data_IF_461094698337
#
_entry.id   IF_461094698337
#
_cell.length_a   1.000
_cell.length_b   1.000
_cell.length_c   1.000
_cell.angle_alpha   90.00
_cell.angle_beta   90.00
_cell.angle_gamma   90.00
#
_symmetry.space_group_name_H-M   'P 1'
#
loop_
_entity.id
_entity.type
_entity.pdbx_description
1 polymer ?
#
# COMPACT_ATOMS: atom_id res chain seq x y z
N UNK A 1 -2.06 23.49 -46.71
CA UNK A 1 -2.56 22.27 -45.56
C UNK A 1 -1.88 23.13 -44.29
N UNK A 2 -2.28 22.60 -42.94
CA UNK A 2 -1.79 22.56 -41.95
C UNK A 2 -0.94 21.35 -41.32
N UNK A 3 0.19 21.55 -41.65
CA UNK A 3 1.07 20.11 -40.92
C UNK A 3 0.56 19.35 -40.21
N UNK A 4 0.43 18.14 -40.29
CA UNK A 4 0.27 17.40 -38.67
C UNK A 4 1.68 17.86 -37.69
N UNK A 5 1.08 17.67 -36.52
CA UNK A 5 2.00 18.00 -35.35
C UNK A 5 3.18 16.86 -35.74
N UNK A 6 4.60 17.74 -35.59
CA UNK A 6 5.72 16.44 -35.57
C UNK A 6 5.58 15.85 -34.19
N UNK A 7 6.19 14.34 -34.36
CA UNK A 7 6.31 13.36 -32.52
C UNK A 7 6.89 14.35 -32.03
N UNK A 8 6.18 14.81 -31.00
CA UNK A 8 6.93 15.46 -29.51
C UNK A 8 6.66 16.97 -29.30
N UNK A 9 6.26 18.03 -30.41
CA UNK A 9 5.47 19.30 -30.10
C UNK A 9 4.04 18.93 -29.52
N UNK A 10 4.31 19.81 -28.07
CA UNK A 10 3.27 19.59 -27.71
C UNK A 10 2.06 20.24 -28.22
N UNK A 11 0.78 20.20 -28.57
CA UNK A 11 -0.19 20.57 -29.13
C UNK A 11 -1.20 22.43 -28.42
N UNK A 12 -0.55 22.61 -30.22
CA UNK A 12 -1.11 24.25 -29.79
C UNK A 12 -2.37 24.94 -30.10
N UNK A 13 -3.17 25.97 -29.72
CA UNK A 13 -4.69 26.28 -30.02
C UNK A 13 -3.93 26.74 -31.42
N UNK A 14 -5.61 26.16 -32.31
CA UNK A 14 -6.72 25.63 -31.37
C UNK A 14 -6.98 23.95 -32.07
N UNK A 15 -5.97 23.30 -31.87
CA UNK A 15 -5.93 21.75 -32.20
C UNK A 15 -5.90 21.03 -30.76
N UNK A 16 -5.37 22.28 -29.38
CA UNK A 16 -5.85 21.72 -28.49
C UNK A 16 -7.23 21.76 -27.35
N UNK A 17 -8.22 22.31 -28.87
CA UNK A 17 -9.60 22.31 -28.37
C UNK A 17 -10.18 21.03 -28.40
N UNK A 18 -9.60 20.02 -29.60
CA UNK A 18 -9.98 19.04 -30.29
C UNK A 18 -10.02 18.10 -29.28
N UNK A 19 -8.86 18.34 -28.43
CA UNK A 19 -9.09 16.77 -27.47
C UNK A 19 -9.97 17.07 -26.10
N UNK A 20 -10.57 15.54 -25.89
CA UNK A 20 -11.43 15.82 -24.51
C UNK A 20 -10.90 16.59 -22.95
N UNK A 21 -11.70 16.96 -22.29
CA UNK A 21 -11.66 17.50 -21.34
C UNK A 21 -11.43 16.75 -20.44
N UNK A 22 -12.23 15.39 -20.75
CA UNK A 22 -12.16 14.56 -19.23
C UNK A 22 -11.74 12.94 -20.40
N UNK A 23 -10.89 12.04 -19.02
CA UNK A 23 -10.27 11.13 -19.42
C UNK A 23 -10.68 10.35 -18.71
N UNK A 24 -11.01 8.85 -19.09
CA UNK A 24 -11.28 7.98 -17.64
C UNK A 24 -10.08 7.66 -16.99
N UNK A 25 -9.87 7.80 -15.56
CA UNK A 25 -9.18 7.24 -14.41
C UNK A 25 -9.59 6.62 -13.35
N UNK A 26 -8.93 5.17 -13.07
CA UNK A 26 -9.19 4.64 -11.36
C UNK A 26 -8.95 5.48 -10.34
N UNK A 27 -9.73 5.16 -9.57
CA UNK A 27 -10.05 6.11 -8.06
C UNK A 27 -9.52 4.91 -7.32
N UNK A 28 -7.88 4.34 -6.91
CA UNK A 28 -7.79 3.64 -6.01
C UNK A 28 -8.29 3.47 -4.73
N UNK A 29 -8.88 4.54 -4.01
CA UNK A 29 -9.27 4.34 -2.78
C UNK A 29 -10.95 3.98 -2.71
N UNK A 30 -11.75 4.47 -3.69
CA UNK A 30 -12.77 4.44 -4.44
C UNK A 30 -13.40 2.97 -5.18
N UNK A 31 -12.30 2.44 -5.83
CA UNK A 31 -12.15 1.30 -6.49
C UNK A 31 -12.87 1.10 -7.74
N UNK A 32 -13.01 2.37 -8.60
CA UNK A 32 -13.97 3.21 -9.16
C UNK A 32 -13.88 3.48 -10.41
N UNK A 33 -13.93 3.40 -11.45
CA UNK A 33 -13.34 4.09 -13.03
C UNK A 33 -14.25 5.81 -13.14
N UNK A 34 -13.95 6.54 -12.99
CA UNK A 34 -14.23 7.89 -12.95
C UNK A 34 -13.63 9.20 -14.10
N UNK A 35 -14.27 9.99 -14.54
CA UNK A 35 -14.13 10.82 -15.27
C UNK A 35 -13.57 11.99 -14.75
N UNK A 36 -11.96 12.31 -15.23
CA UNK A 36 -11.00 13.24 -14.53
C UNK A 36 -10.98 14.06 -15.32
N UNK A 37 -10.82 15.38 -15.22
CA UNK A 37 -10.44 16.66 -15.55
C UNK A 37 -9.13 16.63 -16.08
N UNK A 38 -8.36 16.88 -17.31
CA UNK A 38 -7.50 16.94 -17.60
C UNK A 38 -6.54 17.94 -17.29
N UNK A 39 -7.23 19.34 -17.21
CA UNK A 39 -6.21 20.57 -17.10
C UNK A 39 -5.52 20.48 -15.55
N UNK A 40 -6.58 19.44 -14.35
CA UNK A 40 -6.74 19.25 -13.23
C UNK A 40 -5.46 18.13 -12.95
N UNK A 41 -4.94 17.21 -14.06
CA UNK A 41 -3.58 16.02 -13.72
C UNK A 41 -2.56 17.00 -13.52
N UNK A 42 -1.67 16.37 -11.92
CA UNK A 42 -0.99 17.24 -12.10
C UNK A 42 -0.04 15.86 -11.54
N UNK A 43 1.07 16.21 -11.65
CA UNK A 43 2.27 15.01 -10.33
C UNK A 43 1.82 15.03 -9.53
N UNK A 44 2.11 13.72 -8.69
CA UNK A 44 2.06 13.32 -6.91
C UNK A 44 2.72 13.91 -6.08
N UNK A 45 2.74 15.11 -5.42
CA UNK A 45 3.09 15.63 -4.28
C UNK A 45 3.57 14.54 -3.52
N UNK A 46 4.65 13.95 -3.01
CA UNK A 46 5.11 13.11 -1.99
C UNK A 46 5.27 13.60 -0.56
N UNK A 47 4.75 13.08 0.54
CA UNK A 47 5.19 13.63 1.43
C UNK A 47 6.29 13.02 2.60
N UNK A 48 7.23 14.18 2.15
CA UNK A 48 8.56 13.07 2.55
C UNK A 48 8.41 12.99 4.37
N UNK A 49 7.56 13.82 4.87
CA UNK A 49 7.82 14.07 6.28
C UNK A 49 6.17 12.54 6.73
N UNK A 50 6.07 12.47 6.23
CA UNK A 50 4.73 11.18 6.36
C UNK A 50 5.35 10.10 7.95
N UNK A 51 6.73 9.23 7.57
CA UNK A 51 7.22 8.70 7.66
C UNK A 51 8.09 9.09 9.06
N UNK A 52 9.00 10.67 9.15
CA UNK A 52 9.33 11.41 9.99
C UNK A 52 8.10 11.35 11.38
N UNK A 53 7.15 11.67 10.68
CA UNK A 53 5.72 12.21 11.91
C UNK A 53 5.35 10.89 12.49
N UNK A 54 5.89 9.83 11.97
CA UNK A 54 5.43 8.04 12.70
C UNK A 54 5.97 8.31 14.21
N UNK A 55 5.19 8.08 14.96
CA UNK A 55 5.48 7.71 15.96
C UNK A 55 5.72 6.17 16.39
N UNK A 56 7.32 5.76 16.17
CA UNK A 56 7.52 4.26 16.10
C UNK A 56 9.39 4.24 16.79
N UNK A 57 9.47 3.40 17.62
CA UNK A 57 10.62 3.44 18.10
C UNK A 57 11.76 3.37 17.12
N UNK A 58 13.03 4.01 17.01
CA UNK A 58 14.25 4.37 15.75
C UNK A 58 14.80 2.90 15.63
N UNK A 59 14.82 1.76 16.30
CA UNK A 59 14.87 0.33 15.44
C UNK A 59 13.93 -0.05 14.28
N UNK A 60 12.73 -0.14 14.51
CA UNK A 60 11.81 0.02 13.64
C UNK A 60 11.81 0.72 12.36
N UNK A 61 11.88 1.88 12.56
CA UNK A 61 11.62 3.00 11.69
C UNK A 61 13.41 2.72 10.66
N UNK A 62 14.01 2.32 11.12
CA UNK A 62 15.08 1.75 10.58
C UNK A 62 15.32 0.50 9.71
N UNK A 63 14.78 -0.29 10.46
CA UNK A 63 14.31 -1.18 9.66
C UNK A 63 13.40 -1.81 8.43
N UNK A 64 12.20 -0.71 8.55
CA UNK A 64 11.28 -0.29 7.57
C UNK A 64 11.89 0.35 6.18
N UNK A 65 12.50 1.46 6.73
CA UNK A 65 13.73 2.49 5.59
C UNK A 65 14.38 1.26 5.03
N UNK A 66 15.07 0.73 5.79
CA UNK A 66 16.31 -0.21 5.05
C UNK A 66 15.58 -1.44 3.84
N UNK A 67 14.76 -1.91 4.39
CA UNK A 67 14.19 -2.83 3.57
C UNK A 67 13.16 -2.20 2.19
N UNK A 68 12.36 -1.15 2.33
CA UNK A 68 11.77 -0.86 1.65
C UNK A 68 12.80 -0.22 0.43
N UNK A 69 13.93 0.49 1.01
CA UNK A 69 15.14 0.87 0.26
C UNK A 69 15.56 -0.13 -0.74
N UNK A 70 16.12 -1.42 0.16
CA UNK A 70 16.13 -2.26 -0.57
C UNK A 70 15.30 -2.56 -1.63
N UNK A 71 14.59 -3.02 -1.05
CA UNK A 71 13.23 -3.53 -2.48
C UNK A 71 13.09 -2.51 -3.98
N UNK A 72 13.30 -0.92 -3.51
CA UNK A 72 13.10 0.03 -4.19
C UNK A 72 14.51 -0.36 -5.63
N UNK A 73 15.78 -0.77 -5.08
CA UNK A 73 16.77 -0.91 -5.98
C UNK A 73 16.88 -1.65 -6.49
N UNK A 74 16.41 -3.27 -5.77
CA UNK A 74 16.29 -4.56 -6.17
C UNK A 74 15.51 -4.36 -7.72
N UNK A 75 14.22 -3.37 -7.58
CA UNK A 75 13.30 -3.45 -8.91
C UNK A 75 14.52 -2.74 -9.66
N UNK A 76 14.98 -1.78 -9.44
CA UNK A 76 15.36 -1.16 -10.72
C UNK A 76 17.18 -1.95 -11.13
N UNK A 77 17.41 -2.76 -10.37
CA UNK A 77 18.34 -3.77 -10.65
C UNK A 77 17.86 -4.84 -11.69
N UNK A 78 18.15 -4.83 -13.24
CA UNK A 78 17.72 -5.64 -13.73
C UNK A 78 18.54 -7.15 -13.39
N UNK A 79 18.54 -7.69 -12.81
CA UNK A 79 18.83 -9.08 -12.13
C UNK A 79 18.40 -10.27 -13.09
N UNK A 80 18.92 -10.79 -14.07
CA UNK A 80 18.26 -11.96 -15.13
C UNK A 80 18.43 -13.13 -14.18
N UNK A 81 18.47 -13.66 -12.85
CA UNK A 81 18.94 -14.35 -12.76
C UNK A 81 17.04 -15.00 -11.73
N UNK A 82 16.64 -15.37 -11.94
CA UNK A 82 15.12 -16.24 -11.54
C UNK A 82 14.39 -15.35 -10.34
N UNK A 83 13.03 -14.71 -11.34
CA UNK A 83 12.24 -13.96 -10.40
C UNK A 83 11.29 -14.96 -9.33
N UNK A 84 12.20 -15.63 -8.45
CA UNK A 84 11.26 -15.98 -7.15
C UNK A 84 11.24 -15.51 -6.12
N UNK A 85 10.21 -15.16 -5.53
CA UNK A 85 10.37 -14.58 -3.99
C UNK A 85 10.83 -13.10 -3.53
N UNK A 86 11.10 -12.14 -4.75
CA UNK A 86 11.60 -10.69 -3.85
C UNK A 86 10.40 -9.31 -3.78
N UNK A 87 9.56 -10.10 -3.91
CA UNK A 87 8.33 -9.28 -2.80
C UNK A 87 8.54 -8.91 -1.38
N UNK A 88 8.36 -7.52 -1.30
CA UNK A 88 7.98 -7.54 0.29
C UNK A 88 7.10 -7.47 0.85
N UNK A 89 7.12 -8.14 1.77
CA UNK A 89 5.82 -8.75 2.43
C UNK A 89 6.18 -8.51 4.19
N UNK A 90 5.33 -6.78 4.41
CA UNK A 90 5.61 -6.44 6.26
C UNK A 90 4.26 -7.18 6.77
N UNK A 91 4.09 -7.30 7.57
CA UNK A 91 3.03 -8.14 9.11
C UNK A 91 3.30 -6.69 10.08
N UNK A 92 2.08 -5.89 10.06
CA UNK A 92 2.20 -5.00 10.85
C UNK A 92 0.82 -5.34 11.87
N UNK A 93 1.37 -5.78 13.13
CA UNK A 93 0.27 -6.82 14.65
C UNK A 93 0.27 -5.70 15.61
N UNK A 94 -0.97 -5.59 15.88
CA UNK A 94 -1.47 -4.60 17.49
C UNK A 94 -2.50 -4.65 17.64
N UNK A 95 -2.57 -3.77 18.55
CA UNK A 95 -3.79 -3.47 19.13
C UNK A 95 -4.57 -2.22 18.39
N UNK A 96 -5.66 -2.10 18.27
CA UNK A 96 -6.61 -1.37 16.99
C UNK A 96 -6.06 0.33 17.41
N UNK A 97 -5.80 1.30 16.44
CA UNK A 97 -5.43 2.91 16.74
C UNK A 97 -4.20 2.93 16.98
N UNK A 98 -3.49 2.03 16.82
CA UNK A 98 -1.70 1.84 17.47
C UNK A 98 -0.58 2.42 16.18
N UNK A 99 -1.19 2.68 15.10
CA UNK A 99 -0.63 3.72 13.73
C UNK A 99 -0.28 2.53 12.49
N UNK A 100 -0.71 1.53 12.57
CA UNK A 100 -0.62 0.24 11.51
C UNK A 100 -0.76 0.73 10.24
N UNK A 101 -1.92 1.38 10.06
CA UNK A 101 -2.66 1.90 8.64
C UNK A 101 -1.56 3.11 8.41
N UNK A 102 -1.39 4.45 9.70
CA UNK A 102 -0.34 4.69 9.04
C UNK A 102 1.01 4.72 8.78
N UNK A 103 1.49 3.75 9.54
CA UNK A 103 3.26 2.95 8.74
C UNK A 103 3.04 2.72 7.38
N UNK A 104 2.05 2.13 7.21
CA UNK A 104 1.69 1.52 5.54
C UNK A 104 1.40 2.93 4.50
N UNK A 105 0.36 3.83 5.15
CA UNK A 105 0.52 5.31 4.12
C UNK A 105 1.80 5.76 4.20
N UNK A 106 2.43 5.60 5.38
CA UNK A 106 4.09 6.50 5.30
C UNK A 106 5.36 5.94 4.76
N UNK A 107 5.32 4.46 4.33
CA UNK A 107 5.74 3.47 3.53
C UNK A 107 5.88 3.81 1.79
N UNK A 108 4.47 3.53 1.62
CA UNK A 108 3.64 4.37 0.31
C UNK A 108 4.42 5.85 -0.15
N UNK A 109 4.29 7.03 0.78
CA UNK A 109 4.93 7.82 0.53
C UNK A 109 6.82 8.53 0.28
N UNK A 110 7.42 7.29 1.10
CA UNK A 110 8.90 6.87 0.29
C UNK A 110 9.24 6.26 -0.51
N UNK A 111 8.26 5.22 -0.45
CA UNK A 111 8.42 4.38 -1.89
C UNK A 111 8.46 5.24 -3.10
N UNK A 112 7.33 6.35 -2.77
CA UNK A 112 6.92 7.00 -3.98
C UNK A 112 5.84 6.04 -4.81
N UNK A 113 5.38 5.36 -4.26
CA UNK A 113 3.99 4.41 -4.93
C UNK A 113 2.79 4.86 -4.20
N UNK A 114 1.80 4.66 -5.22
CA UNK A 114 0.23 4.99 -4.75
C UNK A 114 -0.14 3.93 -3.83
N UNK A 115 -0.78 3.79 -2.63
CA UNK A 115 -1.45 3.00 -1.63
C UNK A 115 -2.65 2.28 -2.72
N UNK A 116 -2.50 1.20 -2.48
CA UNK A 116 -3.97 0.75 -2.78
C UNK A 116 -4.63 -0.45 -1.92
N UNK A 117 -5.53 0.40 -1.28
CA UNK A 117 -5.93 -0.33 0.34
C UNK A 117 -7.46 -1.38 -0.06
N UNK A 118 -6.98 -2.32 0.33
CA UNK A 118 -8.15 -4.03 0.21
C UNK A 118 -8.27 -3.72 1.68
N UNK A 119 -9.53 -4.19 2.08
CA UNK A 119 -10.17 -4.80 3.79
C UNK A 119 -10.41 -6.03 3.51
N UNK A 120 -10.72 -7.04 4.47
CA UNK A 120 -11.34 -8.29 4.39
C UNK A 120 -12.82 -8.69 3.95
N UNK A 121 -13.78 -7.50 4.00
CA UNK A 121 -14.87 -7.29 3.52
C UNK A 121 -14.97 -6.94 2.03
N UNK A 122 -13.98 -6.67 1.85
CA UNK A 122 -13.59 -6.34 -0.15
C UNK A 122 -14.16 -8.03 -0.22
N UNK A 123 -13.11 -8.56 0.28
CA UNK A 123 -12.18 -10.09 -0.31
C UNK A 123 -13.53 -11.45 -0.17
N UNK A 124 -14.52 -11.47 0.13
CA UNK A 124 -15.33 -12.54 1.21
C UNK A 124 -14.98 -13.89 1.70
N UNK A 125 -15.81 -14.81 2.00
CA UNK A 125 -15.51 -16.06 2.58
C UNK A 125 -15.35 -17.09 1.94
N UNK A 126 -15.86 -17.08 0.47
CA UNK A 126 -15.55 -18.87 -0.20
C UNK A 126 -14.37 -18.13 -0.80
N UNK A 127 -13.11 -19.75 -0.42
CA UNK A 127 -12.09 -19.71 -1.22
C UNK A 127 -11.70 -19.61 -2.66
N UNK A 128 -12.19 -20.03 -3.14
CA UNK A 128 -12.73 -19.46 -4.92
C UNK A 128 -12.50 -18.16 -4.94
N UNK A 129 -13.30 -17.71 -4.24
CA UNK A 129 -13.83 -16.06 -4.53
C UNK A 129 -12.86 -15.24 -4.02
N UNK A 130 -12.49 -15.53 -3.11
CA UNK A 130 -11.35 -14.85 -2.40
C UNK A 130 -9.71 -15.09 -3.07
N UNK A 131 -9.65 -16.52 -3.93
CA UNK A 131 -8.58 -16.31 -4.78
C UNK A 131 -8.31 -15.74 -5.99
N UNK A 132 -9.35 -15.52 -6.40
CA UNK A 132 -9.79 -14.75 -7.84
C UNK A 132 -9.74 -13.41 -7.45
N UNK A 133 -9.87 -12.79 -5.99
CA UNK A 133 -9.84 -11.66 -5.75
C UNK A 133 -8.57 -11.02 -5.72
N UNK A 134 -7.95 -11.67 -4.87
CA UNK A 134 -6.74 -11.69 -4.75
C UNK A 134 -5.60 -11.81 -6.17
N UNK A 135 -5.80 -12.72 -6.80
CA UNK A 135 -5.36 -12.57 -8.06
C UNK A 135 -4.99 -10.96 -8.55
N UNK A 136 -6.24 -10.72 -8.69
CA UNK A 136 -6.63 -9.02 -9.15
C UNK A 136 -6.28 -8.32 -8.61
N UNK A 137 -6.10 -8.19 -7.27
CA UNK A 137 -5.54 -7.53 -6.41
C UNK A 137 -4.63 -7.08 -6.87
N UNK A 138 -3.77 -8.64 -6.26
CA UNK A 138 -2.04 -8.22 -6.79
C UNK A 138 -1.54 -8.19 -8.50
N UNK A 139 -2.51 -8.50 -9.31
CA UNK A 139 -2.05 -8.04 -10.88
C UNK A 139 -2.29 -6.60 -10.73
N UNK A 140 -3.59 -6.04 -10.08
CA UNK A 140 -3.23 -4.23 -10.12
C UNK A 140 -2.38 -3.39 -9.55
N UNK A 141 -2.11 -4.23 -8.51
CA UNK A 141 -0.81 -3.79 -7.54
C UNK A 141 0.57 -3.76 -7.62
N UNK A 142 0.98 -4.79 -9.03
CA UNK A 142 1.88 -4.75 -9.64
C UNK A 142 1.78 -3.94 -11.12
N UNK A 143 0.67 -3.86 -11.57
CA UNK A 143 0.33 -3.43 -13.25
C UNK A 143 0.91 -1.76 -12.71
N UNK A 144 0.10 -1.34 -11.59
CA UNK A 144 0.21 0.15 -11.31
C UNK A 144 1.04 0.72 -10.09
N UNK A 145 2.37 -0.53 -10.26
CA UNK A 145 2.80 0.02 -9.27
C UNK A 145 3.21 0.48 -7.56
N UNK A 146 2.06 -0.16 -7.46
CA UNK A 146 1.41 0.47 -5.50
C UNK A 146 2.35 -0.70 -4.88
N UNK A 147 1.68 0.08 -3.63
CA UNK A 147 2.02 -0.50 -2.32
C UNK A 147 0.44 -1.15 -1.95
N UNK A 148 0.32 -2.12 -1.99
CA UNK A 148 -0.99 -2.88 -1.75
C UNK A 148 -0.94 -3.02 -0.25
N UNK A 149 -2.01 -2.34 0.49
CA UNK A 149 -2.24 -2.77 1.92
C UNK A 149 -3.61 -3.89 2.12
N UNK A 150 -3.31 -4.78 2.84
CA UNK A 150 -4.82 -5.84 3.17
C UNK A 150 -4.83 -5.34 5.01
N UNK A 151 -5.78 -4.69 4.85
CA UNK A 151 -6.32 -4.45 6.27
C UNK A 151 -7.26 -5.21 6.38
N UNK A 152 -6.77 -5.68 7.88
CA UNK A 152 -7.56 -6.53 8.48
C UNK A 152 -7.55 -7.68 8.33
N UNK A 153 -6.49 -8.38 8.18
CA UNK A 153 -5.99 -9.73 7.19
C UNK A 153 -6.03 -11.12 8.61
N UNK A 154 -6.92 -10.43 9.67
CA UNK A 154 -6.55 -12.08 10.89
C UNK A 154 -7.58 -13.05 10.38
N UNK A 155 -8.31 -12.88 9.58
CA UNK A 155 -8.94 -14.64 8.85
C UNK A 155 -7.80 -15.28 8.47
N UNK A 156 -6.91 -14.37 7.02
CA UNK A 156 -5.87 -14.94 6.83
C UNK A 156 -4.63 -15.38 7.38
N UNK A 157 -4.37 -15.06 8.91
CA UNK A 157 -3.35 -15.22 9.60
C UNK A 157 -3.27 -16.05 10.71
N UNK A 158 -4.85 -16.46 11.20
CA UNK A 158 -4.81 -17.47 12.33
C UNK A 158 -4.30 -18.94 11.70
N UNK A 159 -3.85 -19.63 12.90
CA UNK A 159 -3.98 -20.84 12.86
C UNK A 159 -4.98 -21.65 12.21
N UNK A 160 -4.09 -23.18 11.74
CA UNK A 160 -5.21 -23.86 10.79
C UNK A 160 -5.28 -24.21 12.04
N UNK A 161 -6.56 -25.16 11.63
CA UNK A 161 -7.43 -26.38 12.66
C UNK A 161 -7.54 -27.34 12.14
N UNK A 162 -7.83 -28.64 12.59
CA UNK A 162 -8.40 -29.58 11.92
C UNK A 162 -10.16 -29.80 12.12
N UNK A 163 -10.75 -29.01 12.53
CA UNK A 163 -12.22 -28.81 12.55
C UNK A 163 -12.69 -27.78 11.62
N UNK A 164 -11.82 -26.74 11.22
CA UNK A 164 -12.18 -25.72 10.20
C UNK A 164 -11.69 -25.71 8.82
N UNK A 165 -12.24 -26.45 8.17
CA UNK A 165 -11.62 -27.05 6.67
C UNK A 165 -11.59 -25.57 5.36
N UNK A 166 -12.75 -24.95 5.60
CA UNK A 166 -12.74 -23.77 5.50
C UNK A 166 -11.75 -22.90 5.09
N UNK A 167 -11.83 -22.64 6.36
CA UNK A 167 -10.65 -21.34 6.89
C UNK A 167 -9.54 -21.97 6.69
N UNK A 168 -8.96 -23.59 7.15
CA UNK A 168 -7.88 -23.69 6.75
C UNK A 168 -7.21 -23.80 4.82
N UNK A 169 -8.20 -23.59 3.83
CA UNK A 169 -8.51 -23.29 2.66
C UNK A 169 -8.43 -21.69 2.54
N UNK A 170 -8.87 -21.13 3.11
CA UNK A 170 -8.74 -19.62 2.69
C UNK A 170 -7.56 -19.33 3.54
N UNK A 171 -6.42 -19.84 4.44
CA UNK A 171 -5.34 -19.91 5.10
C UNK A 171 -4.12 -19.87 3.76
N UNK A 172 -4.53 -21.63 2.97
CA UNK A 172 -3.74 -21.75 2.01
C UNK A 172 -3.43 -21.12 0.89
N UNK A 173 -4.81 -20.67 0.29
CA UNK A 173 -4.87 -19.77 -0.58
C UNK A 173 -4.18 -18.24 -0.34
N UNK A 174 -4.13 -18.18 0.97
CA UNK A 174 -3.82 -16.79 1.04
C UNK A 174 -2.09 -16.84 0.78
N UNK A 175 -1.65 -18.08 1.64
CA UNK A 175 0.32 -18.32 1.76
C UNK A 175 0.34 -18.21 0.54
N UNK A 176 -0.39 -19.04 -0.59
CA UNK A 176 0.05 -19.20 -2.10
C UNK A 176 0.19 -18.01 -2.72
N UNK A 177 -0.85 -17.29 -2.99
CA UNK A 177 -1.01 -15.58 -3.32
C UNK A 177 0.47 -14.86 -2.88
N UNK A 178 1.03 -14.83 -1.52
CA UNK A 178 1.90 -14.09 -1.25
C UNK A 178 3.58 -14.77 -1.65
N UNK A 179 3.36 -15.87 -1.98
CA UNK A 179 4.44 -16.70 -2.76
C UNK A 179 5.06 -16.02 -3.76
N UNK A 180 3.99 -15.85 -4.51
CA UNK A 180 4.02 -15.31 -5.83
C UNK A 180 4.00 -14.13 -6.56
N UNK A 181 3.50 -12.72 -5.12
CA UNK A 181 3.77 -11.44 -5.60
C UNK A 181 5.07 -10.80 -5.41
N UNK A 182 4.77 -10.03 -6.17
CA UNK A 182 6.28 -8.83 -6.71
C UNK A 182 6.09 -7.85 -6.68
N UNK A 183 6.11 -7.23 -5.03
CA UNK A 183 5.74 -6.02 -5.10
C UNK A 183 6.08 -5.46 -3.68
N UNK A 184 5.62 -4.69 -3.34
CA UNK A 184 5.52 -4.08 -1.84
C UNK A 184 3.97 -4.43 -1.12
N UNK A 185 3.93 -5.23 -0.27
CA UNK A 185 2.56 -5.73 0.49
C UNK A 185 2.70 -5.52 2.15
N UNK A 186 1.97 -5.00 2.69
CA UNK A 186 1.77 -4.60 3.84
C UNK A 186 0.13 -5.64 4.45
N UNK A 187 0.59 -6.51 5.42
CA UNK A 187 -0.54 -6.84 5.91
C UNK A 187 -0.81 -5.94 7.50
N UNK A 188 -2.04 -5.82 7.61
CA UNK A 188 -2.17 -5.56 9.00
C UNK A 188 -3.04 -6.60 9.35
N UNK A 189 -3.27 -6.67 10.73
CA UNK A 189 -4.21 -7.32 11.47
C UNK A 189 -4.26 -6.75 13.35
N UNK A 190 -5.55 -6.80 14.00
CA UNK A 190 -5.77 -6.36 15.12
C UNK A 190 -5.39 -7.48 16.57
N UNK A 191 -5.38 -8.60 15.87
CA UNK A 191 -4.76 -9.79 16.74
C UNK A 191 -3.36 -9.70 16.91
N UNK A 192 -3.37 -10.21 18.44
CA UNK A 192 -1.65 -10.37 19.41
C UNK A 192 -1.59 -11.71 19.47
N UNK A 193 -0.84 -12.65 18.83
CA UNK A 193 -0.56 -13.80 19.57
C UNK A 193 0.11 -14.43 18.35
N UNK A 194 -0.51 -15.81 18.24
CA UNK A 194 0.30 -17.00 17.14
C UNK A 194 -0.11 -16.58 16.06
N UNK A 195 0.60 -16.62 14.48
CA UNK A 195 -0.18 -16.89 13.55
C UNK A 195 0.00 -18.38 12.70
N UNK A 196 -0.07 -18.69 11.76
CA UNK A 196 0.13 -19.70 11.14
C UNK A 196 1.86 -19.92 11.07
N UNK A 197 2.08 -20.71 11.33
CA UNK A 197 3.63 -20.97 11.38
C UNK A 197 4.50 -20.95 9.23
N UNK A 198 3.36 -21.09 9.24
CA UNK A 198 3.52 -21.16 7.57
C UNK A 198 4.05 -19.90 7.22
N UNK A 199 3.74 -18.63 7.72
CA UNK A 199 3.98 -17.25 7.32
C UNK A 199 4.92 -17.03 7.54
N UNK A 200 6.12 -17.55 8.15
CA UNK A 200 7.33 -17.07 8.77
C UNK A 200 8.30 -17.27 7.51
N UNK A 201 8.25 -17.63 6.64
CA UNK A 201 8.92 -17.61 5.44
C UNK A 201 8.15 -16.74 4.38
N UNK A 202 7.41 -16.24 4.22
CA UNK A 202 6.51 -14.95 3.42
C UNK A 202 6.69 -14.17 3.68
N UNK A 203 6.78 -13.57 5.02
CA UNK A 203 7.12 -12.73 6.07
C UNK A 203 8.43 -11.91 6.40
N UNK A 204 9.18 -11.09 5.34
CA UNK A 204 10.15 -10.52 5.63
C UNK A 204 10.56 -9.72 6.78
N UNK A 205 9.09 -8.94 7.46
CA UNK A 205 9.15 -7.99 8.61
C UNK A 205 7.76 -8.30 9.11
N UNK A 206 8.06 -8.94 10.74
CA UNK A 206 7.03 -8.62 11.49
C UNK A 206 7.06 -7.68 12.23
N UNK A 207 6.27 -6.88 12.34
CA UNK A 207 6.21 -5.49 13.57
C UNK A 207 4.98 -5.82 14.25
N UNK A 208 5.29 -5.65 15.84
CA UNK A 208 4.44 -5.71 17.02
C UNK A 208 4.21 -4.23 17.42
N UNK A 209 3.26 -3.77 17.41
CA UNK A 209 2.55 -2.58 17.76
C UNK A 209 2.06 -2.64 18.86
N UNK A 210 2.74 -2.37 20.44
CA UNK A 210 2.36 -2.15 21.49
C UNK A 210 1.47 -0.90 21.91
N UNK A 211 0.71 -0.61 22.59
CA UNK A 211 -0.35 0.05 23.20
C UNK A 211 0.41 1.28 23.43
N UNK A 212 0.13 2.62 22.85
CA UNK A 212 0.82 4.02 22.99
C UNK A 212 0.80 4.19 24.23
N UNK A 213 2.14 4.24 25.01
CA UNK A 213 2.30 5.11 26.36
C UNK A 213 1.97 6.94 26.55
N UNK A 214 1.76 7.04 27.01
CA UNK A 214 1.12 8.83 27.58
C UNK A 214 1.82 9.50 26.84
N UNK A 215 3.00 9.54 26.72
CA UNK A 215 4.05 10.36 26.11
C UNK A 215 4.02 10.38 24.43
N UNK A 216 3.59 9.22 23.98
CA UNK A 216 3.71 8.74 22.61
C UNK A 216 2.48 9.37 21.78
N UNK A 217 1.64 9.19 22.78
CA UNK A 217 -0.16 9.91 22.47
C UNK A 217 0.22 11.28 22.59
N UNK A 218 1.07 12.35 23.38
CA UNK A 218 1.15 13.32 23.36
C UNK A 218 1.94 14.07 22.33
N UNK A 219 2.75 13.13 21.45
CA UNK A 219 3.57 13.57 20.67
C UNK A 219 2.40 13.71 19.49
N UNK A 220 1.72 12.38 19.09
CA UNK A 220 0.62 12.04 18.12
C UNK A 220 -0.18 13.45 17.83
N UNK A 221 -0.65 13.96 19.07
CA UNK A 221 -1.58 15.02 19.07
C UNK A 221 -0.79 16.26 18.93
N UNK A 222 0.68 16.30 19.00
CA UNK A 222 1.37 17.44 18.96
C UNK A 222 1.91 17.53 17.14
N UNK A 223 2.05 16.59 16.51
CA UNK A 223 2.29 16.46 15.34
C UNK A 223 1.04 16.94 14.29
N UNK A 224 -0.06 16.16 15.10
CA UNK A 224 -1.39 16.49 14.40
C UNK A 224 -1.87 18.20 14.45
N UNK A 225 -1.50 19.02 15.62
CA UNK A 225 -1.67 20.28 15.49
C UNK A 225 -0.79 21.22 14.62
N UNK A 226 0.44 20.55 15.01
CA UNK A 226 1.60 21.49 14.08
C UNK A 226 0.77 21.14 12.45
N UNK A 227 1.01 19.70 12.12
CA UNK A 227 0.05 20.03 10.49
C UNK A 227 -1.41 20.39 10.20
N UNK A 228 -2.43 20.74 11.36
CA UNK A 228 -3.51 21.49 11.51
C UNK A 228 -3.11 22.71 11.46
N UNK A 229 -1.73 23.49 11.87
CA UNK A 229 -1.53 24.78 11.35
C UNK A 229 -0.96 24.82 9.84
N UNK A 230 -0.25 24.18 9.65
CA UNK A 230 0.11 24.72 8.02
C UNK A 230 -1.21 24.38 7.03
N UNK A 231 -1.60 23.57 7.59
CA UNK A 231 -3.15 23.62 6.55
C UNK A 231 -3.89 24.92 6.27
N UNK A 232 -3.68 25.90 7.93
CA UNK A 232 -4.31 27.36 8.24
C UNK A 232 -3.68 27.97 6.96
N UNK A 233 -2.73 28.15 7.01
CA UNK A 233 -1.61 29.10 6.57
C UNK A 233 -1.57 28.57 4.93
N UNK A 234 -2.04 27.61 4.31
CA UNK A 234 -1.94 27.60 3.14
C UNK A 234 -3.35 28.04 2.20
N UNK A 235 -4.19 28.22 3.26
CA UNK A 235 -5.78 28.65 2.69
C UNK A 235 -6.06 29.91 2.98
N UNK A 236 -4.56 30.75 3.32
CA UNK A 236 -5.02 32.18 3.47
C UNK A 236 -4.15 33.10 2.12
N UNK A 237 -3.24 31.96 0.99
CA UNK A 237 -2.79 32.61 0.16
C UNK A 237 -3.30 32.01 -1.41
#
# INVERSE_FOLDING_TARGET
MPTLPTDGDEPQAPEIYLFPRLVPGFDLRRKKWVDLEVDRIQDVTWNKHAFSSLVANDDMKTLILALVTNQIEGDRGTDIIDKKGNGLVMLLHGSPGTGKTFTAESVAEIARKPLYPVTCGDIGNEPAAVEKYLESVFFLGKTWDCVVLLDEAEVFLEQRTLQDLQRNALVSVFLRALEYYDGILILTTNRVGTFDEAFKSRIQLALRYERLKDYQRKQIWRNFFERLKGLGEEHQL
#
